data_IF_281588044892
#
_entry.id   IF_281588044892
#
_cell.length_a   1.000
_cell.length_b   1.000
_cell.length_c   1.000
_cell.angle_alpha   90.00
_cell.angle_beta   90.00
_cell.angle_gamma   90.00
#
_symmetry.space_group_name_H-M   'P 1'
#
loop_
_entity.id
_entity.type
_entity.pdbx_description
1 polymer ?
#
# COMPACT_ATOMS: atom_id res chain seq x y z
N UNK A 1 -6.14 2.71 -13.30
CA UNK A 1 -4.82 2.55 -12.81
C UNK A 1 -4.16 3.89 -11.79
N UNK A 2 -2.83 3.78 -11.52
CA UNK A 2 -2.24 4.74 -10.73
C UNK A 2 -0.97 5.06 -11.57
N UNK A 3 -0.62 6.37 -11.98
CA UNK A 3 0.74 6.16 -12.43
C UNK A 3 1.96 5.91 -11.42
N UNK A 4 3.06 5.16 -12.29
CA UNK A 4 3.78 4.78 -11.00
C UNK A 4 4.87 5.78 -10.00
N UNK A 5 4.89 6.59 -10.69
CA UNK A 5 5.55 7.83 -9.78
C UNK A 5 4.92 8.21 -8.31
N UNK A 6 3.50 8.10 -8.26
CA UNK A 6 2.67 8.65 -7.31
C UNK A 6 1.90 7.68 -6.49
N UNK A 7 1.93 6.27 -6.47
CA UNK A 7 1.71 5.24 -6.04
C UNK A 7 1.95 5.24 -4.67
N UNK A 8 3.59 5.33 -4.13
CA UNK A 8 3.88 5.79 -2.65
C UNK A 8 2.53 7.01 -1.99
N UNK A 9 3.31 8.31 -2.89
CA UNK A 9 2.74 9.47 -2.16
C UNK A 9 0.90 9.56 -2.14
N UNK A 10 0.54 8.85 -3.17
CA UNK A 10 -0.99 8.72 -3.42
C UNK A 10 -1.30 7.81 -1.91
N UNK A 11 -0.87 6.60 -1.90
CA UNK A 11 -0.66 5.40 -0.92
C UNK A 11 -1.35 6.05 0.61
N UNK A 12 -0.05 7.06 1.12
CA UNK A 12 0.19 7.89 2.26
C UNK A 12 -0.97 8.90 2.34
N UNK A 13 -1.47 9.70 1.15
CA UNK A 13 -2.49 10.37 0.83
C UNK A 13 -4.09 9.81 1.23
N UNK A 14 -3.76 8.57 1.11
CA UNK A 14 -5.01 7.72 1.18
C UNK A 14 -5.19 7.50 2.43
N UNK A 15 -4.35 6.97 3.22
CA UNK A 15 -4.60 6.25 4.37
C UNK A 15 -4.24 7.59 5.30
N UNK A 16 -4.08 8.51 4.98
CA UNK A 16 -3.89 9.86 5.96
C UNK A 16 -5.52 10.54 5.53
N UNK A 17 -6.28 10.04 4.88
CA UNK A 17 -7.70 10.88 4.19
C UNK A 17 -8.41 11.07 5.70
N UNK A 18 -9.16 12.36 5.75
CA UNK A 18 -10.48 12.38 6.81
C UNK A 18 -11.35 13.04 5.88
N UNK A 19 -12.74 12.54 6.24
CA UNK A 19 -13.19 11.61 6.82
C UNK A 19 -13.08 10.24 6.25
N UNK A 20 -12.90 9.02 7.29
CA UNK A 20 -12.58 7.74 6.59
C UNK A 20 -13.37 7.05 5.66
N UNK A 21 -13.14 6.62 4.81
CA UNK A 21 -14.17 5.78 3.55
C UNK A 21 -14.20 4.33 4.21
N UNK A 22 -15.22 4.10 3.37
CA UNK A 22 -15.49 2.29 3.48
C UNK A 22 -14.58 1.37 3.07
N UNK A 23 -14.27 1.56 1.75
CA UNK A 23 -13.26 0.94 1.02
C UNK A 23 -12.29 1.68 0.07
N UNK A 24 -11.28 1.41 -0.48
CA UNK A 24 -10.55 1.54 -1.74
C UNK A 24 -9.86 0.31 -2.28
N UNK A 25 -10.44 0.14 -3.27
CA UNK A 25 -9.84 -0.84 -4.92
C UNK A 25 -9.21 -0.13 -5.82
N UNK A 26 -8.09 -0.26 -5.94
CA UNK A 26 -6.80 0.42 -6.13
C UNK A 26 -5.88 -0.74 -7.18
N UNK A 27 -5.54 -0.56 -8.83
CA UNK A 27 -4.75 -1.21 -9.16
C UNK A 27 -3.45 -0.45 -8.94
N UNK A 28 -2.31 -1.36 -8.62
CA UNK A 28 -0.99 -0.92 -8.55
C UNK A 28 0.11 -1.68 -9.46
N UNK A 29 1.37 -1.47 -9.85
CA UNK A 29 2.02 -2.39 -10.51
C UNK A 29 2.08 -3.76 -8.94
N UNK A 30 2.26 -4.65 -9.65
CA UNK A 30 2.15 -6.52 -8.91
C UNK A 30 4.12 -5.95 -7.84
N UNK A 31 4.47 -5.75 -7.95
CA UNK A 31 6.21 -5.55 -6.71
C UNK A 31 5.13 -4.68 -5.87
N UNK A 32 4.78 -3.45 -6.31
CA UNK A 32 4.30 -2.67 -5.01
C UNK A 32 2.80 -3.17 -4.55
N UNK A 33 2.20 -3.53 -5.44
CA UNK A 33 1.21 -4.49 -4.82
C UNK A 33 1.26 -5.40 -3.24
N UNK A 34 2.55 -6.30 -3.67
CA UNK A 34 3.24 -7.50 -2.84
C UNK A 34 3.71 -6.42 -1.98
N UNK A 35 4.62 -5.55 -1.77
CA UNK A 35 5.13 -4.81 -0.86
C UNK A 35 3.66 -4.33 0.19
N UNK A 36 2.76 -3.98 -0.26
CA UNK A 36 1.57 -3.20 0.51
C UNK A 36 1.19 -4.43 1.52
N UNK A 37 0.97 -5.42 0.48
CA UNK A 37 0.10 -6.90 1.26
C UNK A 37 1.40 -7.95 2.22
N UNK A 38 2.48 -7.37 2.01
CA UNK A 38 3.59 -8.28 2.52
C UNK A 38 3.33 -8.40 4.26
N UNK A 39 3.66 -9.83 4.55
CA UNK A 39 3.56 -10.22 5.98
C UNK A 39 4.76 -10.33 7.02
N UNK A 40 4.81 -10.23 7.78
CA UNK A 40 6.34 -10.43 9.11
C UNK A 40 6.62 -11.70 8.78
N UNK A 41 8.44 -12.18 8.12
CA UNK A 41 8.52 -12.85 7.49
C UNK A 41 8.90 -13.18 6.08
N UNK A 42 8.10 -12.07 5.31
CA UNK A 42 8.02 -12.19 3.81
C UNK A 42 9.23 -10.87 3.58
N UNK A 43 10.15 -11.72 1.86
CA UNK A 43 10.88 -10.71 1.89
C UNK A 43 10.82 -9.12 1.46
N UNK A 44 8.96 -9.26 0.94
CA UNK A 44 8.70 -7.72 0.73
C UNK A 44 8.70 -6.86 1.62
N UNK A 45 8.31 -7.35 3.11
CA UNK A 45 8.05 -6.80 4.09
C UNK A 45 9.14 -6.07 4.78
N UNK A 46 8.52 -4.72 5.06
CA UNK A 46 9.20 -3.56 5.45
C UNK A 46 8.43 -2.17 5.94
N UNK A 47 8.92 -1.14 5.76
CA UNK A 47 8.43 0.00 6.19
C UNK A 47 6.59 0.66 5.31
N UNK A 48 6.64 -0.07 4.15
CA UNK A 48 5.17 0.46 3.70
C UNK A 48 4.46 -0.75 3.91
N UNK A 49 4.52 -1.89 4.17
CA UNK A 49 3.65 -2.88 4.54
C UNK A 49 3.33 -2.46 5.99
N UNK A 50 4.09 -1.85 7.59
CA UNK A 50 3.89 -1.86 8.00
C UNK A 50 2.88 -0.82 8.35
N UNK A 51 3.20 0.71 7.62
CA UNK A 51 2.46 2.01 7.80
C UNK A 51 0.91 1.81 6.79
N UNK A 52 0.97 0.67 5.80
CA UNK A 52 -0.39 0.33 5.50
C UNK A 52 -1.71 -0.51 6.81
N UNK A 53 -0.73 -1.56 7.41
CA UNK A 53 -1.56 -2.10 8.12
C UNK A 53 -1.66 -1.16 9.30
N UNK A 54 -1.20 -0.45 9.72
CA UNK A 54 -1.09 0.36 11.13
C UNK A 54 -2.35 1.10 10.83
N UNK A 55 -2.72 1.72 9.64
CA UNK A 55 -4.15 2.39 9.39
C UNK A 55 -4.95 1.48 8.56
N UNK A 56 -5.01 0.47 7.84
CA UNK A 56 -5.97 -0.17 7.01
C UNK A 56 -5.59 -1.51 7.21
N UNK A 57 -6.63 -2.07 7.13
CA UNK A 57 -6.55 -3.54 6.47
C UNK A 57 -6.92 -3.65 4.96
N UNK A 58 -5.22 -4.11 4.82
CA UNK A 58 -4.90 -4.45 2.92
C UNK A 58 -4.92 -5.75 2.88
N UNK A 59 -5.77 -5.72 1.61
CA UNK A 59 -5.88 -7.10 1.18
C UNK A 59 -5.50 -7.15 -0.47
N UNK A 60 -4.67 -8.15 -0.88
CA UNK A 60 -4.88 -8.15 -2.44
C UNK A 60 -6.36 -8.90 -2.82
N UNK A 61 -6.78 -8.58 -4.00
CA UNK A 61 -8.02 -9.06 -5.10
C UNK A 61 -7.51 -10.05 -5.62
N UNK A 62 -6.59 -9.63 -6.71
CA UNK A 62 -6.34 -10.50 -7.97
C UNK A 62 -4.98 -9.95 -8.82
N UNK A 63 -4.16 -10.51 -9.38
CA UNK A 63 -3.53 -10.07 -10.47
C UNK A 63 -4.15 -9.95 -11.95
N UNK A 64 -3.73 -8.96 -12.29
CA UNK A 64 -3.66 -8.31 -13.61
C UNK A 64 -2.80 -8.59 -14.85
N UNK A 65 -2.87 -9.43 -15.68
CA UNK A 65 -1.90 -9.76 -16.49
C UNK A 65 -1.67 -8.00 -17.50
N UNK A 66 -0.43 -7.78 -17.58
CA UNK A 66 -0.17 -6.69 -18.93
C UNK A 66 -0.74 -7.02 -20.30
N UNK A 67 -1.16 -8.43 -20.57
CA UNK A 67 -1.64 -8.60 -21.62
C UNK A 67 -3.24 -8.25 -21.47
N UNK A 68 -4.08 -7.39 -20.44
CA UNK A 68 -4.98 -7.45 -20.37
C UNK A 68 -5.22 -5.43 -20.94
N UNK A 69 -4.24 -5.08 -21.12
CA UNK A 69 -4.36 -3.47 -20.86
C UNK A 69 -3.56 -3.16 -23.06
N UNK A 70 -4.12 -2.20 -23.20
CA UNK A 70 -3.56 -1.54 -24.65
C UNK A 70 -3.26 0.02 -24.41
N UNK A 71 -1.88 -0.04 -24.99
CA UNK A 71 -1.05 -0.46 -24.91
C UNK A 71 -0.93 -1.12 -23.55
N UNK A 72 -0.06 -2.96 -23.68
CA UNK A 72 0.01 -3.40 -22.63
C UNK A 72 1.70 -2.73 -21.89
N UNK A 73 1.28 -2.47 -20.56
CA UNK A 73 2.44 -1.95 -19.65
C UNK A 73 3.74 -3.17 -20.15
N UNK A 74 4.86 -2.57 -19.05
CA UNK A 74 5.60 -3.22 -19.22
C UNK A 74 5.64 -4.52 -18.03
N UNK A 75 5.07 -4.81 -16.85
CA UNK A 75 5.03 -5.02 -15.85
C UNK A 75 3.07 -5.53 -15.86
N UNK A 76 3.10 -6.75 -14.64
CA UNK A 76 1.86 -6.91 -14.38
C UNK A 76 1.19 -5.86 -13.49
N UNK A 77 -0.09 -5.97 -13.04
CA UNK A 77 -0.82 -5.38 -12.40
C UNK A 77 -1.47 -6.21 -11.06
N UNK A 78 -1.44 -5.97 -9.60
CA UNK A 78 -2.13 -6.22 -8.93
C UNK A 78 -3.65 -5.18 -8.75
N UNK A 79 -4.56 -5.91 -8.40
CA UNK A 79 -5.65 -4.99 -7.41
C UNK A 79 -5.55 -5.27 -5.75
N UNK A 80 -5.37 -4.13 -4.87
CA UNK A 80 -5.79 -4.46 -3.75
C UNK A 80 -6.53 -4.08 -3.43
N UNK A 81 -7.36 -3.91 -1.66
CA UNK A 81 -8.44 -2.95 -1.25
C UNK A 81 -7.75 -3.05 -0.17
N UNK A 82 -8.05 -1.81 0.17
CA UNK A 82 -8.06 -1.03 1.35
C UNK A 82 -9.41 -0.59 2.31
N UNK A 83 -9.43 -1.31 3.72
CA UNK A 83 -10.43 -0.59 4.56
C UNK A 83 -9.33 -0.15 5.35
N UNK A 84 -10.01 1.49 5.87
CA UNK A 84 -9.25 2.11 6.76
C UNK A 84 -9.80 1.91 8.12
N UNK A 85 -8.97 1.83 9.58
CA UNK A 85 -9.32 1.74 10.52
C UNK A 85 -10.22 2.83 10.99
N UNK A 86 -11.48 2.72 11.75
CA UNK A 86 -12.47 3.89 12.13
C UNK A 86 -11.63 4.45 13.54
N UNK A 87 -10.87 3.44 13.84
CA UNK A 87 -10.27 3.80 15.18
C UNK A 87 -9.05 3.82 14.81
N UNK A 88 -8.25 4.58 14.24
CA UNK A 88 -6.46 4.56 13.96
C UNK A 88 -5.94 4.52 15.54
N UNK A 89 -5.27 3.71 15.75
CA UNK A 89 -4.42 4.17 16.60
C UNK A 89 -3.49 5.40 16.73
N UNK A 90 -3.82 6.19 18.02
CA UNK A 90 -3.37 7.35 18.27
C UNK A 90 -1.72 7.40 18.22
N UNK A 91 -0.75 7.77 16.95
CA UNK A 91 0.24 7.72 17.07
C UNK A 91 0.79 9.21 16.33
N UNK A 92 1.40 10.04 16.53
CA UNK A 92 2.94 10.67 15.90
C UNK A 92 3.12 10.05 14.92
N UNK A 93 2.61 10.49 13.59
CA UNK A 93 3.09 9.84 12.25
C UNK A 93 4.62 9.88 11.96
N UNK A 94 4.96 11.12 12.00
CA UNK A 94 5.81 11.53 11.89
C UNK A 94 7.38 10.53 12.55
N UNK A 95 6.68 10.55 13.70
CA UNK A 95 7.98 10.12 14.76
C UNK A 95 8.16 8.46 14.32
N UNK A 96 6.58 7.98 14.14
CA UNK A 96 6.55 6.52 13.84
C UNK A 96 7.15 6.28 12.75
N UNK A 97 6.74 6.69 11.88
CA UNK A 97 7.89 6.62 10.59
C UNK A 97 9.14 7.02 10.55
N UNK A 98 9.33 7.86 11.26
CA UNK A 98 11.14 7.97 11.67
C UNK A 98 11.98 7.21 12.08
N UNK A 99 10.60 6.55 13.24
CA UNK A 99 11.89 5.12 13.94
C UNK A 99 11.81 3.79 13.21
N UNK A 100 10.73 3.63 12.15
CA UNK A 100 10.41 2.54 11.09
C UNK A 100 11.97 3.07 9.45
N UNK A 101 11.84 4.14 9.94
CA UNK A 101 13.17 4.16 8.50
C UNK A 101 14.70 4.06 9.01
N UNK A 102 14.80 4.23 11.02
CA UNK A 102 16.07 3.16 11.57
C UNK A 102 16.12 1.76 11.70
N UNK A 103 14.75 1.59 11.62
CA UNK A 103 15.05 0.40 12.23
C UNK A 103 14.69 -0.85 11.43
N UNK A 104 14.19 -0.77 9.83
CA UNK A 104 14.01 -1.50 8.97
C UNK A 104 15.32 -0.87 7.58
N UNK A 105 15.43 0.23 8.07
CA UNK A 105 17.08 0.04 6.76
C UNK A 105 18.40 -0.27 7.11
N UNK A 106 18.33 -1.09 8.66
CA UNK A 106 19.58 -1.53 8.93
C UNK A 106 19.56 -3.22 8.30
#
# INVERSE_FOLDING_TARGET
SLPYQISSPFTFKLLAHRPVFRCAVIMFQKEFGERLVARVGEENYGRLAINCQLFSKVTRVCNVSKGSFNPPPEVDSMIVKFVLHKDPINVDFPEFDGLLRVAILG
#
